data_IF_928565365087
#
_entry.id   IF_928565365087
#
_cell.length_a   1.000
_cell.length_b   1.000
_cell.length_c   1.000
_cell.angle_alpha   90.00
_cell.angle_beta   90.00
_cell.angle_gamma   90.00
#
_symmetry.space_group_name_H-M   'P 1'
#
loop_
_entity.id
_entity.type
_entity.pdbx_description
1 polymer ?
#
# COMPACT_ATOMS: atom_id res chain seq x y z
N UNK A 1 -4.68 1.61 22.86
CA UNK A 1 -5.45 1.89 21.87
C UNK A 1 -4.53 3.15 20.93
N UNK A 2 -4.77 2.96 19.67
CA UNK A 2 -4.15 3.34 17.86
C UNK A 2 -2.69 4.63 18.79
N UNK A 3 -3.52 5.56 19.15
CA UNK A 3 -3.25 7.12 19.40
C UNK A 3 -3.17 7.52 20.50
N UNK A 4 -3.11 7.29 22.10
CA UNK A 4 -3.64 7.53 23.11
C UNK A 4 -4.94 8.75 23.39
N UNK A 5 -5.29 8.91 22.12
CA UNK A 5 -6.44 10.17 22.54
C UNK A 5 -7.48 10.05 21.43
N UNK A 6 -8.32 10.54 21.44
CA UNK A 6 -9.55 10.89 20.50
C UNK A 6 -9.14 12.10 19.57
N UNK A 7 -8.72 12.21 18.29
CA UNK A 7 -8.47 12.64 17.10
C UNK A 7 -9.61 13.75 16.90
N UNK A 8 -9.36 14.75 16.70
CA UNK A 8 -10.37 15.86 16.18
C UNK A 8 -11.03 15.41 14.71
N UNK A 9 -12.26 15.65 14.59
CA UNK A 9 -13.02 15.08 13.11
C UNK A 9 -12.41 15.89 12.20
N UNK A 10 -12.07 17.42 12.35
CA UNK A 10 -11.65 18.65 11.41
C UNK A 10 -10.31 18.07 10.73
N UNK A 11 -9.02 17.40 11.56
CA UNK A 11 -8.08 16.79 11.55
C UNK A 11 -8.32 16.01 10.47
N UNK A 12 -9.25 14.97 10.04
CA UNK A 12 -9.47 14.22 9.26
C UNK A 12 -10.04 14.73 8.07
N UNK A 13 -10.86 15.61 8.20
CA UNK A 13 -11.44 16.82 6.91
C UNK A 13 -10.70 17.39 6.03
N UNK A 14 -10.00 17.76 7.22
CA UNK A 14 -8.52 18.77 6.61
C UNK A 14 -7.22 17.95 5.78
N UNK A 15 -6.84 17.20 6.80
CA UNK A 15 -5.65 15.90 5.89
C UNK A 15 -6.43 15.35 4.82
N UNK A 16 -7.60 15.53 4.22
CA UNK A 16 -8.31 14.78 3.39
C UNK A 16 -8.30 15.32 2.15
N UNK A 17 -8.82 16.88 2.53
CA UNK A 17 -8.94 18.14 1.23
C UNK A 17 -7.53 18.28 0.67
N UNK A 18 -6.34 18.30 1.66
CA UNK A 18 -5.14 18.85 1.54
C UNK A 18 -3.99 17.96 1.01
N UNK A 19 -4.89 16.20 0.36
CA UNK A 19 -4.06 15.68 -0.41
C UNK A 19 -3.90 15.95 -2.10
N UNK A 20 -2.84 15.75 -2.19
CA UNK A 20 -2.47 16.19 -3.75
C UNK A 20 -2.58 15.26 -4.64
N UNK A 21 -2.17 15.43 -5.92
CA UNK A 21 -1.81 14.76 -7.21
C UNK A 21 -0.40 13.67 -6.38
N UNK A 22 0.65 14.83 -6.08
CA UNK A 22 1.92 14.30 -5.59
C UNK A 22 2.14 13.68 -4.48
N UNK A 23 1.23 14.07 -3.25
CA UNK A 23 1.39 13.10 -2.28
C UNK A 23 0.69 11.45 -3.10
N UNK A 24 -0.34 11.31 -3.55
CA UNK A 24 -0.79 10.16 -4.05
C UNK A 24 0.63 9.19 -4.80
N UNK A 25 1.29 9.98 -5.33
CA UNK A 25 2.26 9.48 -6.62
C UNK A 25 3.24 8.74 -5.50
N UNK A 26 3.55 9.91 -4.75
CA UNK A 26 4.97 9.46 -3.71
C UNK A 26 4.47 8.78 -2.96
N UNK A 27 2.96 8.69 -2.14
CA UNK A 27 2.87 7.55 -1.24
C UNK A 27 2.73 6.40 -1.98
N UNK A 28 1.97 6.17 -3.31
CA UNK A 28 2.03 4.73 -4.12
C UNK A 28 3.64 4.20 -4.34
N UNK A 29 4.29 5.27 -5.01
CA UNK A 29 5.85 4.82 -5.05
C UNK A 29 6.46 4.26 -3.95
N UNK A 30 6.29 4.75 -2.45
CA UNK A 30 6.74 4.27 -1.49
C UNK A 30 6.48 2.74 -1.52
N UNK A 31 4.86 2.73 -1.11
CA UNK A 31 4.33 1.70 -0.77
C UNK A 31 4.87 0.37 -1.90
N UNK A 32 5.05 0.70 -3.44
CA UNK A 32 5.31 -0.53 -4.57
C UNK A 32 6.82 -0.46 -4.00
N UNK A 33 7.61 0.00 -3.50
CA UNK A 33 8.87 0.08 -3.57
C UNK A 33 9.42 -1.49 -2.37
N UNK A 34 8.19 -1.61 -1.39
CA UNK A 34 8.70 -2.66 -0.62
C UNK A 34 8.57 -4.41 -1.18
N UNK A 35 9.51 -4.81 -0.25
CA UNK A 35 8.86 -6.10 -0.95
C UNK A 35 7.41 -6.88 -0.62
N UNK A 36 7.14 -7.63 -1.99
CA UNK A 36 6.02 -8.19 -2.31
C UNK A 36 5.32 -8.56 -0.74
N UNK A 37 4.47 -9.05 -0.37
CA UNK A 37 3.48 -10.11 0.49
C UNK A 37 3.18 -10.66 -0.13
N UNK A 38 2.88 -11.76 -0.32
CA UNK A 38 2.01 -13.05 -1.78
C UNK A 38 1.43 -14.20 -0.39
N UNK A 39 -0.09 -14.32 -0.46
CA UNK A 39 -0.22 -15.16 -0.11
C UNK A 39 -1.58 -15.74 -0.88
N UNK A 40 -1.44 -17.37 -0.72
CA UNK A 40 -2.51 -18.20 -1.53
C UNK A 40 -2.87 -19.22 -0.54
N UNK A 41 -4.04 -20.05 -1.53
CA UNK A 41 -4.94 -21.12 0.00
C UNK A 41 -5.81 -21.55 -1.18
N UNK A 42 -5.86 -23.43 -1.17
CA UNK A 42 -7.11 -24.16 -2.15
C UNK A 42 -6.41 -24.81 -2.90
N UNK A 43 -6.56 -24.60 -4.28
CA UNK A 43 -5.89 -25.17 -5.18
C UNK A 43 -5.00 -24.40 -5.81
N UNK A 44 -3.98 -24.09 -5.71
CA UNK A 44 -2.92 -22.69 -6.68
C UNK A 44 -1.59 -23.55 -7.68
N UNK A 45 -2.51 -24.83 -7.76
CA UNK A 45 -2.09 -25.63 -9.35
C UNK A 45 -1.73 -24.01 -10.36
N UNK A 46 -2.46 -23.31 -10.83
CA UNK A 46 -2.43 -22.36 -11.73
C UNK A 46 -2.10 -20.85 -11.27
N UNK A 47 -1.42 -20.59 -9.69
CA UNK A 47 -1.16 -19.40 -8.90
C UNK A 47 0.31 -19.21 -9.90
N UNK A 48 0.67 -18.14 -10.31
CA UNK A 48 1.99 -17.98 -10.66
C UNK A 48 2.91 -17.99 -9.68
N UNK A 49 4.60 -17.87 -9.33
CA UNK A 49 4.91 -18.31 -8.68
C UNK A 49 5.18 -16.90 -7.89
N UNK A 50 6.19 -16.62 -6.61
CA UNK A 50 5.92 -15.58 -5.76
C UNK A 50 7.18 -14.40 -6.75
N UNK A 51 8.53 -14.47 -7.36
CA UNK A 51 9.23 -14.46 -7.72
C UNK A 51 8.68 -13.73 -9.53
N UNK A 52 7.75 -14.63 -10.24
CA UNK A 52 7.29 -13.77 -11.18
C UNK A 52 6.25 -12.81 -10.60
N UNK A 53 5.30 -12.46 -9.74
CA UNK A 53 4.82 -11.39 -9.60
C UNK A 53 5.53 -10.25 -9.22
N UNK A 54 6.55 -10.57 -8.05
CA UNK A 54 7.59 -9.55 -6.97
C UNK A 54 7.85 -8.56 -7.99
N UNK A 55 8.44 -9.46 -8.74
CA UNK A 55 9.38 -8.46 -10.17
C UNK A 55 9.05 -7.58 -10.94
N UNK A 56 7.51 -7.53 -11.16
CA UNK A 56 6.80 -6.47 -11.72
C UNK A 56 6.90 -5.06 -11.06
N UNK A 57 6.82 -5.20 -9.68
CA UNK A 57 7.24 -3.96 -8.76
C UNK A 57 8.62 -3.53 -8.28
N UNK A 58 9.27 -4.30 -9.08
CA UNK A 58 10.97 -4.13 -8.80
C UNK A 58 11.56 -4.23 -10.43
N UNK A 59 11.28 -3.13 -11.01
CA UNK A 59 11.91 -3.39 -11.92
C UNK A 59 13.38 -2.87 -11.75
N UNK A 60 14.12 -4.07 -12.64
CA UNK A 60 15.92 -3.61 -12.66
C UNK A 60 16.25 -2.03 -13.22
#
# INVERSE_FOLDING_TARGET
>A
MTYGERKPIEKFLNDVEAITLNDISSTAKNIISTPLTMASWGDVTNVPTYESVSRKFHSK
#
